data_IF_455055336584
#
_entry.id   IF_455055336584
#
_cell.length_a   1.000
_cell.length_b   1.000
_cell.length_c   1.000
_cell.angle_alpha   90.00
_cell.angle_beta   90.00
_cell.angle_gamma   90.00
#
_symmetry.space_group_name_H-M   'P 1'
#
loop_
_entity.id
_entity.type
_entity.pdbx_description
1 polymer ?
#
# COMPACT_ATOMS: atom_id res chain seq x y z
N UNK A 1 -6.37 -9.13 24.59
CA UNK A 1 -5.73 -9.22 23.29
C UNK A 1 -6.18 -8.59 22.34
N UNK A 2 -5.37 -7.63 21.71
CA UNK A 2 -5.56 -6.46 21.42
C UNK A 2 -6.38 -6.33 19.95
N UNK A 3 -7.15 -5.65 19.45
CA UNK A 3 -7.81 -5.66 17.75
C UNK A 3 -6.38 -5.47 17.08
N UNK A 4 -6.20 -6.05 16.66
CA UNK A 4 -5.39 -5.74 14.69
C UNK A 4 -6.31 -5.00 14.00
N UNK A 5 -5.86 -3.31 14.33
CA UNK A 5 -6.57 -2.05 13.37
C UNK A 5 -5.81 -1.99 12.12
N UNK A 6 -6.00 -2.33 11.06
CA UNK A 6 -5.39 -1.25 10.20
C UNK A 6 -5.82 0.35 10.08
N UNK A 7 -5.40 1.47 10.06
CA UNK A 7 -5.61 2.78 9.93
C UNK A 7 -5.10 3.07 8.61
N UNK A 8 -6.00 3.77 7.69
CA UNK A 8 -5.39 4.41 6.55
C UNK A 8 -5.94 5.96 6.63
N UNK A 9 -5.24 7.08 6.07
CA UNK A 9 -5.57 8.60 6.25
C UNK A 9 -4.74 8.80 4.67
N UNK A 10 -5.86 9.58 3.96
CA UNK A 10 -5.55 10.77 2.49
C UNK A 10 -4.30 11.93 3.06
N UNK A 11 -3.22 11.51 2.75
CA UNK A 11 -2.61 12.54 2.90
C UNK A 11 -2.51 13.67 1.83
N UNK A 12 -2.49 13.49 0.17
CA UNK A 12 -2.56 14.13 -0.33
C UNK A 12 -3.55 13.74 -1.82
N UNK A 13 -4.46 14.36 -2.50
CA UNK A 13 -5.44 14.56 -3.45
C UNK A 13 -4.41 15.13 -4.87
N UNK A 14 -4.50 14.09 -6.07
CA UNK A 14 -4.61 15.11 -7.48
C UNK A 14 -5.14 14.40 -8.47
N UNK A 15 -5.55 15.01 -9.54
CA UNK A 15 -6.38 14.34 -10.76
C UNK A 15 -6.18 13.21 -10.88
N UNK A 16 -4.94 12.31 -10.98
CA UNK A 16 -4.94 10.79 -11.15
C UNK A 16 -4.21 10.50 -10.11
N UNK A 17 -3.56 10.78 -8.97
CA UNK A 17 -2.76 10.31 -8.13
C UNK A 17 -3.62 10.54 -6.61
N UNK A 18 -3.37 9.76 -5.61
CA UNK A 18 -3.67 9.90 -4.68
C UNK A 18 -2.94 9.52 -3.45
N UNK A 19 -2.25 10.16 -2.10
CA UNK A 19 -1.13 9.88 -1.30
C UNK A 19 -2.32 9.64 -0.33
N UNK A 20 -1.43 7.81 0.56
CA UNK A 20 -2.44 7.10 2.08
C UNK A 20 -1.07 6.40 2.87
N UNK A 21 -1.22 7.54 3.54
CA UNK A 21 -0.51 6.93 4.93
C UNK A 21 -1.60 5.47 5.49
N UNK A 22 -0.90 4.89 5.53
CA UNK A 22 -1.29 3.38 5.85
C UNK A 22 -0.70 2.75 7.21
N UNK A 23 -1.02 2.77 8.48
CA UNK A 23 -0.55 1.99 9.64
C UNK A 23 -1.37 0.64 10.41
N UNK A 24 -1.04 0.00 10.89
CA UNK A 24 -0.98 -1.02 11.77
C UNK A 24 -0.22 -1.99 11.44
N UNK A 25 -1.04 -3.64 11.76
CA UNK A 25 -0.59 -4.67 11.31
C UNK A 25 -1.76 -5.11 9.90
N UNK A 26 -1.09 -5.58 9.11
CA UNK A 26 -1.44 -6.83 8.17
C UNK A 26 -1.08 -8.02 8.54
N UNK A 27 -2.25 -8.58 8.84
CA UNK A 27 -2.57 -10.21 9.16
C UNK A 27 -3.51 -11.03 8.05
N UNK A 28 -3.90 -12.17 8.24
CA UNK A 28 -5.40 -12.57 7.38
C UNK A 28 -6.22 -12.00 7.64
N UNK A 29 -6.84 -11.47 8.68
CA UNK A 29 -7.54 -10.31 8.91
C UNK A 29 -7.91 -9.20 8.69
N UNK A 30 -7.06 -8.62 8.54
CA UNK A 30 -6.80 -7.03 8.40
C UNK A 30 -6.54 -7.19 6.54
N UNK A 31 -6.19 -7.85 6.00
CA UNK A 31 -5.82 -7.77 4.51
C UNK A 31 -7.43 -7.66 3.60
N UNK A 32 -8.05 -8.03 4.34
CA UNK A 32 -9.23 -8.12 3.28
C UNK A 32 -9.48 -6.61 3.18
N UNK A 33 -9.66 -6.30 4.52
CA UNK A 33 -10.26 -4.62 4.90
C UNK A 33 -9.12 -3.54 4.09
N UNK A 34 -7.78 -3.99 4.08
CA UNK A 34 -6.52 -2.88 3.48
C UNK A 34 -7.22 -3.27 1.89
N UNK A 35 -7.43 -4.32 1.59
CA UNK A 35 -7.67 -4.60 0.40
C UNK A 35 -8.84 -3.72 -0.61
N UNK A 36 -9.92 -3.68 0.23
CA UNK A 36 -11.32 -3.43 -0.05
C UNK A 36 -11.19 -1.33 -0.29
N UNK A 37 -10.43 -0.75 0.72
CA UNK A 37 -10.43 0.38 1.03
C UNK A 37 -9.53 1.10 -0.25
N UNK A 38 -8.31 0.70 -0.20
CA UNK A 38 -7.81 0.73 -1.52
C UNK A 38 -8.62 0.78 -2.87
N UNK A 39 -8.92 -0.12 -3.07
CA UNK A 39 -9.93 -0.95 -4.29
C UNK A 39 -10.88 0.22 -4.49
N UNK A 40 -11.70 0.96 -3.58
CA UNK A 40 -12.82 2.22 -3.14
C UNK A 40 -11.87 3.42 -3.78
N UNK A 41 -10.58 3.33 -3.16
CA UNK A 41 -9.78 4.86 -3.34
C UNK A 41 -9.61 4.79 -5.05
N UNK A 42 -9.22 3.79 -5.65
CA UNK A 42 -9.03 3.38 -7.36
C UNK A 42 -10.31 3.76 -8.37
N UNK A 43 -11.65 3.51 -7.28
CA UNK A 43 -12.49 3.43 -8.24
C UNK A 43 -13.16 5.28 -8.34
N UNK A 44 -12.57 5.66 -7.89
CA UNK A 44 -12.67 7.50 -8.11
C UNK A 44 -11.74 8.09 -9.57
N UNK A 45 -11.17 7.03 -10.05
CA UNK A 45 -10.05 7.44 -11.57
C UNK A 45 -9.05 7.85 -11.36
N UNK A 46 -8.17 7.60 -10.13
CA UNK A 46 -6.98 7.39 -9.30
C UNK A 46 -6.09 6.47 -10.31
N UNK A 47 -5.47 6.67 -10.49
CA UNK A 47 -4.48 5.44 -11.82
C UNK A 47 -3.67 5.53 -10.77
N UNK A 48 -2.75 5.86 -9.80
CA UNK A 48 -1.54 5.85 -9.30
C UNK A 48 -1.78 6.28 -7.55
N UNK A 49 -1.22 4.91 -6.83
CA UNK A 49 -1.60 5.49 -5.39
C UNK A 49 -0.16 5.51 -5.25
N UNK A 50 0.20 6.29 -4.04
CA UNK A 50 1.44 6.53 -3.15
C UNK A 50 0.96 5.99 -1.93
N UNK A 51 1.56 5.03 -1.52
CA UNK A 51 1.14 4.77 -0.25
C UNK A 51 2.19 4.67 0.76
N UNK A 52 2.21 5.21 2.16
CA UNK A 52 3.43 5.30 3.30
C UNK A 52 3.00 4.36 4.06
N UNK A 53 3.67 3.24 3.74
CA UNK A 53 4.01 2.05 4.85
C UNK A 53 4.84 1.82 5.87
N UNK A 54 5.44 3.06 6.48
CA UNK A 54 6.60 3.06 7.08
C UNK A 54 6.15 2.56 8.66
N UNK A 55 4.30 3.09 9.04
CA UNK A 55 4.12 2.11 10.40
C UNK A 55 3.05 1.33 9.80
N UNK A 56 3.28 0.14 8.87
CA UNK A 56 2.73 -0.66 8.86
C UNK A 56 3.87 -2.10 9.36
N UNK A 57 3.43 -2.92 9.74
CA UNK A 57 3.69 -4.29 10.33
C UNK A 57 3.28 -5.25 9.53
N UNK A 58 3.78 -6.59 9.44
CA UNK A 58 3.15 -7.57 8.88
C UNK A 58 3.35 -8.15 10.05
N UNK A 59 2.53 -9.19 10.68
CA UNK A 59 1.92 -10.11 11.40
C UNK A 59 3.36 -11.22 10.76
N UNK A 60 3.46 -11.91 12.12
CA UNK A 60 4.41 -13.72 11.41
C UNK A 60 3.61 -14.43 10.60
N UNK A 61 3.63 -14.85 10.21
CA UNK A 61 3.43 -16.03 9.26
C UNK A 61 2.48 -15.39 7.98
N UNK A 62 2.40 -13.89 8.16
CA UNK A 62 1.68 -13.88 7.14
C UNK A 62 1.95 -14.42 5.71
N UNK A 63 1.07 -15.04 4.32
CA UNK A 63 1.30 -15.38 3.63
C UNK A 63 1.91 -14.48 2.36
N UNK A 64 2.64 -14.93 1.37
CA UNK A 64 3.37 -14.12 0.26
C UNK A 64 2.16 -13.60 -0.35
N UNK A 65 1.14 -14.70 -0.89
CA UNK A 65 -0.05 -14.38 -1.55
C UNK A 65 -0.90 -13.23 -0.88
N UNK A 66 -1.47 -13.43 0.53
CA UNK A 66 -1.82 -12.46 1.15
C UNK A 66 -1.56 -11.35 1.16
N UNK A 67 0.06 -10.93 1.03
CA UNK A 67 0.34 -9.51 1.01
C UNK A 67 0.29 -9.03 -0.81
N UNK A 68 0.66 -10.16 -1.65
CA UNK A 68 0.37 -9.85 -3.38
C UNK A 68 -1.23 -9.70 -3.48
N UNK A 69 -1.88 -10.33 -2.90
CA UNK A 69 -3.33 -9.83 -3.11
C UNK A 69 -3.72 -8.39 -2.52
N UNK A 70 -3.11 -8.13 -1.33
CA UNK A 70 -3.09 -6.60 -1.21
C UNK A 70 -3.70 -5.31 -2.09
N UNK A 71 -2.15 -5.90 -2.79
CA UNK A 71 -2.18 -4.91 -4.14
C UNK A 71 -2.53 -5.05 -5.45
N UNK A 72 -2.93 -6.19 -5.38
CA UNK A 72 -3.95 -6.94 -6.83
C UNK A 72 -4.78 -5.41 -6.97
N UNK A 73 -4.87 -4.39 -7.06
CA UNK A 73 -5.72 -2.99 -7.80
C UNK A 73 -5.85 -3.56 -9.31
N UNK A 74 -6.87 -3.25 -9.94
CA UNK A 74 -6.85 -3.80 -11.49
C UNK A 74 -5.82 -3.12 -12.33
N UNK A 75 -5.19 -3.53 -13.63
CA UNK A 75 -4.36 -3.11 -14.54
C UNK A 75 -3.54 -2.07 -14.50
N UNK A 76 -5.30 -0.73 -14.68
CA UNK A 76 -4.11 0.44 -15.35
C UNK A 76 -4.07 1.00 -13.53
N UNK A 77 -3.67 0.24 -12.63
CA UNK A 77 -3.27 0.93 -11.21
C UNK A 77 -2.02 1.45 -10.90
N UNK A 78 -1.00 1.76 -10.74
CA UNK A 78 0.67 1.73 -10.24
C UNK A 78 0.58 2.11 -9.20
N UNK A 79 1.45 1.06 -8.29
CA UNK A 79 1.31 1.47 -6.80
C UNK A 79 2.96 2.01 -6.46
N UNK A 80 3.25 3.00 -5.44
CA UNK A 80 4.43 3.60 -5.30
C UNK A 80 3.86 3.46 -3.43
N UNK A 81 4.90 2.36 -2.85
CA UNK A 81 5.59 2.06 -1.70
C UNK A 81 6.35 2.70 -0.99
N UNK A 82 6.03 3.35 -0.06
CA UNK A 82 7.25 4.04 0.51
C UNK A 82 7.50 3.45 1.93
N UNK A 83 8.84 3.17 2.41
CA UNK A 83 9.44 2.71 3.19
C UNK A 83 8.78 1.35 3.94
N UNK A 84 8.30 0.42 2.48
CA UNK A 84 7.36 -0.58 2.73
C UNK A 84 8.69 -1.45 3.67
N UNK A 85 7.78 -2.34 3.97
CA UNK A 85 8.07 -3.96 5.32
C UNK A 85 9.13 -4.59 4.40
N UNK A 86 10.02 -5.31 4.90
CA UNK A 86 10.86 -6.17 4.11
C UNK A 86 9.77 -7.03 3.84
N UNK A 87 9.06 -7.61 4.67
CA UNK A 87 7.95 -8.71 4.35
C UNK A 87 7.31 -8.34 3.25
N UNK A 88 6.68 -6.84 2.82
CA UNK A 88 6.28 -6.50 1.64
C UNK A 88 7.02 -6.42 0.32
N UNK A 89 8.13 -5.33 0.94
CA UNK A 89 9.19 -5.30 -0.05
C UNK A 89 9.51 -6.50 -1.03
N UNK A 90 9.89 -7.86 -0.28
CA UNK A 90 10.26 -9.04 -1.28
C UNK A 90 9.13 -9.36 -1.86
N UNK A 91 8.22 -9.67 -1.56
CA UNK A 91 7.06 -10.09 -2.47
C UNK A 91 5.90 -9.33 -3.52
N UNK A 92 6.63 -7.97 -3.96
CA UNK A 92 6.32 -6.88 -4.65
C UNK A 92 6.92 -6.26 -5.50
N UNK A 93 8.52 -6.75 -5.39
CA UNK A 93 9.71 -6.85 -5.99
C UNK A 93 9.71 -7.49 -7.26
N UNK A 94 10.03 -6.63 -8.17
CA UNK A 94 9.75 -7.26 -9.78
C UNK A 94 8.29 -7.23 -10.26
N UNK A 95 7.23 -6.46 -9.69
CA UNK A 95 6.08 -6.37 -10.16
C UNK A 95 6.33 -4.67 -10.79
N UNK A 96 6.19 -5.12 -12.71
CA UNK A 96 5.91 -3.48 -13.54
C UNK A 96 5.41 -3.02 -12.89
N UNK A 97 4.34 -2.94 -12.02
CA UNK A 97 2.96 -1.78 -11.86
C UNK A 97 3.71 -1.35 -9.94
N UNK A 98 4.32 -1.45 -9.45
CA UNK A 98 4.75 -1.33 -8.08
C UNK A 98 6.25 -0.51 -8.59
N UNK A 99 6.22 0.24 -7.98
CA UNK A 99 7.70 1.50 -7.67
C UNK A 99 7.84 1.62 -5.96
N UNK A 100 9.12 0.68 -5.54
CA UNK A 100 9.47 0.86 -4.24
C UNK A 100 10.16 2.01 -4.06
N UNK A 101 10.11 3.27 -3.79
CA UNK A 101 10.66 4.18 -2.50
C UNK A 101 11.38 3.84 -1.34
N UNK A 102 12.31 3.58 -1.19
CA UNK A 102 12.92 4.01 -0.21
C UNK A 102 13.06 4.78 1.22
N UNK A 103 12.48 5.48 0.74
CA UNK A 103 12.74 7.04 1.48
C UNK A 103 11.12 8.10 1.18
N UNK A 104 10.62 9.10 1.94
CA UNK A 104 9.81 9.69 1.79
C UNK A 104 10.25 10.89 0.34
N UNK A 105 11.46 11.56 0.51
CA UNK A 105 12.17 12.27 -0.28
C UNK A 105 12.28 11.68 -2.21
N UNK A 106 12.37 10.52 -2.13
CA UNK A 106 12.24 9.72 -3.60
C UNK A 106 11.27 9.64 -4.42
N UNK A 107 9.90 9.18 -3.32
CA UNK A 107 8.84 9.50 -3.19
C UNK A 107 7.79 10.94 -3.93
N UNK A 108 8.49 11.82 -2.76
CA UNK A 108 8.13 13.39 -3.39
C UNK A 108 8.43 13.94 -4.44
N UNK A 109 9.76 13.20 -4.76
CA UNK A 109 10.21 13.50 -6.30
C UNK A 109 9.22 12.92 -7.21
N UNK A 110 8.86 11.91 -6.93
CA UNK A 110 7.70 10.96 -8.03
C UNK A 110 6.56 11.70 -8.11
N UNK A 111 6.25 12.24 -7.24
CA UNK A 111 4.72 12.56 -6.62
C UNK A 111 4.68 14.04 -7.31
N UNK A 112 5.97 14.98 -7.16
CA UNK A 112 5.51 16.74 -7.77
C UNK A 112 5.58 16.33 -9.39
#
# INVERSE_FOLDING_TARGET
MGIEVIRMRVLAVAPSRVWIAVSGTLSATTRHRLHQVLRAGTGQGNRELFLDLRELRCAEGVAAEDVRSVFALGPAVRLHLIGAPTAVHDRVTGQARVTLHPDLESAWRAWS
#
